data_IF_171674680974
#
_entry.id   IF_171674680974
#
_cell.length_a   1.000
_cell.length_b   1.000
_cell.length_c   1.000
_cell.angle_alpha   90.00
_cell.angle_beta   90.00
_cell.angle_gamma   90.00
#
_symmetry.space_group_name_H-M   'P 1'
#
loop_
_entity.id
_entity.type
_entity.pdbx_description
1 polymer ?
#
# COMPACT_ATOMS: atom_id res chain seq x y z
N UNK A 1 20.62 13.97 45.46
CA UNK A 1 21.05 14.41 44.34
C UNK A 1 21.60 14.19 43.60
N UNK A 2 21.24 13.60 42.69
CA UNK A 2 22.29 12.61 41.27
C UNK A 2 22.97 13.86 40.44
N UNK A 3 23.97 14.17 40.16
CA UNK A 3 25.02 14.95 39.54
C UNK A 3 24.72 14.66 38.08
N UNK A 4 24.36 16.70 37.64
CA UNK A 4 23.98 15.94 36.21
C UNK A 4 25.07 15.07 35.40
N UNK A 5 26.43 15.18 36.40
CA UNK A 5 27.33 14.12 35.36
C UNK A 5 26.86 12.44 35.18
N UNK A 6 26.69 12.18 36.10
CA UNK A 6 26.12 10.84 36.26
C UNK A 6 25.13 10.34 35.24
N UNK A 7 23.85 11.51 35.05
CA UNK A 7 22.75 10.89 33.69
C UNK A 7 23.42 11.08 32.66
N UNK A 8 24.49 12.16 32.38
CA UNK A 8 24.92 12.05 31.00
C UNK A 8 25.58 10.79 30.82
N UNK A 9 26.77 10.28 31.91
CA UNK A 9 27.38 8.96 31.71
C UNK A 9 26.19 7.59 31.39
N UNK A 10 25.24 7.66 32.22
CA UNK A 10 24.38 6.63 32.26
C UNK A 10 23.89 6.69 30.59
N UNK A 11 23.25 7.75 29.93
CA UNK A 11 22.69 8.08 28.09
C UNK A 11 23.59 7.65 27.27
N UNK A 12 25.12 7.75 27.78
CA UNK A 12 26.24 7.55 26.76
C UNK A 12 26.58 5.88 26.70
N UNK A 13 26.30 5.41 27.89
CA UNK A 13 26.15 3.64 28.02
C UNK A 13 25.18 3.16 27.47
N UNK A 14 24.09 3.82 27.63
CA UNK A 14 22.78 2.75 27.07
C UNK A 14 22.71 3.46 25.72
N UNK A 15 23.32 4.46 25.34
CA UNK A 15 23.69 4.39 23.75
C UNK A 15 24.46 3.54 23.00
N UNK A 16 25.95 3.31 23.74
CA UNK A 16 26.89 2.72 23.48
C UNK A 16 25.91 0.75 23.24
N UNK A 17 25.51 0.45 24.15
CA UNK A 17 25.07 -0.59 24.58
C UNK A 17 24.13 -0.92 23.44
N UNK A 18 23.08 -0.07 22.83
CA UNK A 18 22.60 0.18 21.83
C UNK A 18 23.14 0.16 20.63
N UNK A 19 23.88 0.46 20.66
CA UNK A 19 24.73 0.41 18.92
C UNK A 19 25.74 -1.02 19.06
N UNK A 20 26.20 -1.54 19.97
CA UNK A 20 26.70 -2.36 19.89
C UNK A 20 25.80 -3.57 19.80
N UNK A 21 24.75 -3.72 20.05
CA UNK A 21 23.59 -4.81 19.98
C UNK A 21 23.29 -4.80 18.25
N UNK A 22 22.79 -3.46 17.84
CA UNK A 22 22.84 -3.25 16.46
C UNK A 22 23.54 -4.07 15.65
N UNK A 23 24.93 -3.89 16.04
CA UNK A 23 26.24 -4.37 15.12
C UNK A 23 26.33 -5.36 15.71
N UNK A 24 26.34 -6.16 16.60
CA UNK A 24 26.09 -7.73 16.81
C UNK A 24 24.77 -8.02 15.92
N UNK A 25 23.91 -7.81 16.04
CA UNK A 25 22.87 -8.16 15.37
C UNK A 25 22.93 -8.16 14.01
N UNK A 26 23.37 -7.31 12.91
CA UNK A 26 23.97 -7.07 11.70
C UNK A 26 24.93 -8.19 11.45
N UNK A 27 25.59 -7.94 12.47
CA UNK A 27 26.59 -9.60 11.84
C UNK A 27 26.03 -10.58 12.03
N UNK A 28 25.30 -11.08 12.91
CA UNK A 28 24.64 -12.51 13.05
C UNK A 28 23.75 -12.41 12.06
N UNK A 29 22.95 -11.57 11.46
CA UNK A 29 22.27 -11.81 10.33
C UNK A 29 23.20 -11.94 8.66
N UNK A 30 24.22 -11.22 8.93
CA UNK A 30 25.55 -11.55 7.63
C UNK A 30 25.68 -12.71 7.62
N UNK A 31 26.33 -13.29 9.04
CA UNK A 31 26.82 -14.71 9.13
C UNK A 31 25.68 -15.91 8.62
N UNK A 32 24.56 -15.59 9.07
CA UNK A 32 23.49 -16.89 8.48
C UNK A 32 23.07 -16.26 6.81
N UNK A 33 23.10 -15.11 6.58
CA UNK A 33 23.35 -15.26 5.17
C UNK A 33 24.52 -15.20 4.12
N UNK A 34 25.21 -16.00 4.46
CA UNK A 34 26.25 -16.67 4.20
C UNK A 34 26.88 -17.81 4.59
N UNK A 35 25.10 -18.42 4.99
CA UNK A 35 25.58 -19.71 6.10
C UNK A 35 24.54 -20.64 5.14
N UNK A 36 24.78 -22.06 4.57
CA UNK A 36 24.11 -22.48 3.38
C UNK A 36 23.07 -23.57 4.78
N UNK A 37 24.05 -24.10 5.32
CA UNK A 37 23.38 -24.89 6.66
C UNK A 37 22.52 -24.58 7.75
N UNK A 38 22.78 -22.60 7.81
CA UNK A 38 21.82 -22.22 8.81
C UNK A 38 20.38 -22.11 7.87
N UNK A 39 20.81 -21.35 6.98
CA UNK A 39 19.52 -21.46 6.42
C UNK A 39 18.61 -22.56 5.69
N UNK A 40 19.49 -23.35 5.63
CA UNK A 40 18.48 -24.95 5.42
C UNK A 40 18.02 -25.15 6.51
N UNK A 41 18.22 -25.20 8.06
CA UNK A 41 17.77 -25.56 9.06
C UNK A 41 16.23 -24.65 9.34
N UNK A 42 16.48 -23.25 8.82
CA UNK A 42 15.23 -22.26 8.57
C UNK A 42 14.16 -22.78 8.04
N UNK A 43 14.44 -23.46 6.84
CA UNK A 43 13.99 -24.11 5.43
C UNK A 43 13.06 -24.92 6.21
N UNK A 44 14.29 -25.91 7.21
CA UNK A 44 13.45 -27.21 7.49
C UNK A 44 12.08 -26.96 8.61
N UNK A 45 12.45 -26.00 9.42
CA UNK A 45 11.57 -25.37 10.53
C UNK A 45 10.70 -24.76 9.87
N UNK A 46 10.19 -24.32 8.51
CA UNK A 46 8.96 -24.04 7.61
C UNK A 46 8.23 -25.31 7.57
N UNK A 47 8.72 -26.64 6.81
CA UNK A 47 8.71 -27.47 6.32
C UNK A 47 7.71 -28.17 7.44
N UNK A 48 8.37 -28.37 8.74
CA UNK A 48 7.66 -29.13 9.65
C UNK A 48 7.06 -29.28 10.31
N UNK A 49 5.96 -29.80 10.06
CA UNK A 49 3.94 -29.15 10.87
C UNK A 49 4.19 -29.41 12.51
N UNK A 50 5.28 -30.41 13.27
CA UNK A 50 5.39 -30.45 14.54
C UNK A 50 6.08 -28.77 14.50
N UNK A 51 6.94 -27.70 14.23
CA UNK A 51 7.02 -26.22 14.47
C UNK A 51 6.36 -25.76 14.83
N UNK A 52 6.28 -24.55 15.97
CA UNK A 52 5.81 -24.24 16.48
C UNK A 52 5.23 -23.18 15.57
N UNK A 53 3.62 -22.33 15.71
CA UNK A 53 3.93 -21.21 15.05
C UNK A 53 4.61 -20.08 14.63
N UNK A 54 5.23 -19.87 16.46
CA UNK A 54 5.88 -18.55 16.64
C UNK A 54 7.68 -18.97 15.71
N UNK A 55 8.00 -20.07 16.33
CA UNK A 55 9.05 -20.70 15.06
C UNK A 55 9.11 -20.31 13.76
N UNK A 56 7.86 -20.42 13.38
CA UNK A 56 7.25 -20.75 11.58
C UNK A 56 7.49 -19.15 11.63
N UNK A 57 7.02 -18.53 12.15
CA UNK A 57 7.00 -16.92 11.91
C UNK A 57 8.24 -16.34 12.32
N UNK A 58 8.98 -16.69 12.86
CA UNK A 58 10.54 -16.16 13.32
C UNK A 58 11.52 -16.21 12.16
N UNK A 59 11.05 -17.74 11.59
CA UNK A 59 11.66 -18.54 10.41
C UNK A 59 11.40 -17.88 9.14
N UNK A 60 10.16 -16.99 9.00
CA UNK A 60 10.08 -16.44 7.81
C UNK A 60 10.38 -15.22 7.39
N UNK A 61 10.80 -14.44 8.80
CA UNK A 61 10.47 -13.21 9.17
C UNK A 61 12.95 -12.91 9.47
N UNK A 62 13.06 -13.97 9.76
CA UNK A 62 14.57 -14.08 8.98
C UNK A 62 14.84 -14.53 7.52
N UNK A 63 14.14 -15.47 7.30
CA UNK A 63 14.33 -15.52 5.71
C UNK A 63 14.15 -14.04 4.94
N UNK A 64 13.30 -13.21 5.24
CA UNK A 64 12.97 -12.32 4.53
C UNK A 64 13.67 -11.62 4.71
N UNK A 65 14.38 -11.28 5.89
CA UNK A 65 15.55 -9.72 5.91
C UNK A 65 16.82 -10.91 5.05
N UNK A 66 17.05 -11.77 5.40
CA UNK A 66 17.96 -12.48 4.85
C UNK A 66 18.19 -12.88 2.95
N UNK A 67 16.64 -12.75 2.64
CA UNK A 67 17.00 -13.26 1.51
C UNK A 67 17.20 -11.34 0.42
N UNK A 68 17.41 -10.31 1.22
CA UNK A 68 17.75 -9.06 0.80
C UNK A 68 19.53 -9.42 0.14
N UNK A 69 20.11 -9.81 1.14
CA UNK A 69 21.80 -9.76 0.86
C UNK A 69 22.47 -11.16 0.67
N UNK A 70 21.74 -12.15 1.06
CA UNK A 70 21.74 -13.71 0.87
C UNK A 70 22.56 -13.88 -0.94
N UNK A 71 23.86 -14.00 -1.15
CA UNK A 71 23.95 -15.10 -1.80
C UNK A 71 23.40 -16.31 -2.06
N UNK A 72 23.30 -17.02 -0.81
CA UNK A 72 23.03 -18.64 -0.83
C UNK A 72 21.67 -18.95 -1.33
N UNK A 73 20.84 -18.21 -0.49
CA UNK A 73 19.96 -18.44 -0.38
C UNK A 73 18.86 -18.39 -1.59
N UNK A 74 18.91 -17.75 -2.72
CA UNK A 74 18.93 -18.34 -4.21
C UNK A 74 19.19 -19.23 -4.38
N UNK A 75 19.94 -20.19 -4.02
CA UNK A 75 20.76 -21.48 -4.36
C UNK A 75 19.36 -22.50 -3.64
N UNK A 76 18.52 -22.42 -2.53
CA UNK A 76 17.25 -22.96 -2.07
C UNK A 76 16.30 -22.63 -2.44
N UNK A 77 15.68 -21.91 -3.42
CA UNK A 77 14.71 -21.27 -4.09
C UNK A 77 13.36 -22.10 -4.21
N UNK A 78 13.80 -23.19 -4.54
CA UNK A 78 13.07 -23.98 -4.92
C UNK A 78 12.31 -24.91 -3.17
N UNK A 79 13.13 -25.36 -2.61
CA UNK A 79 13.40 -25.94 -1.38
C UNK A 79 12.13 -24.61 -0.08
N UNK A 80 12.63 -23.56 -0.39
CA UNK A 80 12.08 -22.49 0.19
C UNK A 80 10.75 -21.91 -0.11
N UNK A 81 10.33 -22.04 -1.73
CA UNK A 81 9.02 -22.01 -2.28
C UNK A 81 8.22 -23.52 -1.77
N UNK A 82 8.63 -24.28 -2.09
CA UNK A 82 7.58 -25.53 -1.36
C UNK A 82 7.20 -25.66 0.16
N UNK A 83 8.38 -25.34 0.89
CA UNK A 83 8.03 -24.70 2.44
C UNK A 83 7.12 -24.06 2.73
N UNK A 84 7.07 -23.00 1.80
CA UNK A 84 6.20 -22.04 2.20
C UNK A 84 4.25 -22.24 1.42
N UNK A 85 4.59 -22.96 0.46
CA UNK A 85 3.54 -23.57 -0.32
C UNK A 85 2.87 -24.24 1.00
N UNK A 86 3.62 -25.23 1.28
CA UNK A 86 3.07 -26.03 2.59
C UNK A 86 2.22 -25.36 3.90
N UNK A 87 2.39 -23.79 3.58
CA UNK A 87 2.20 -22.65 5.16
C UNK A 87 0.73 -22.27 4.54
N UNK A 88 0.61 -22.32 3.09
CA UNK A 88 -0.71 -21.03 2.43
C UNK A 88 -2.18 -22.15 3.76
N UNK A 89 -2.13 -23.14 4.22
CA UNK A 89 -3.21 -24.14 4.39
C UNK A 89 -2.72 -23.85 6.21
N UNK A 90 -1.73 -23.50 6.68
CA UNK A 90 -1.70 -23.51 8.50
C UNK A 90 -2.62 -22.82 8.90
N UNK A 91 -3.00 -23.63 9.73
CA UNK A 91 -3.98 -23.19 10.82
C UNK A 91 -3.83 -21.82 11.68
N UNK A 92 -2.87 -21.39 11.85
CA UNK A 92 -2.40 -19.96 11.97
C UNK A 92 -2.75 -19.51 11.42
N UNK A 93 -3.30 -18.26 11.28
CA UNK A 93 -3.92 -17.23 10.34
C UNK A 93 -2.53 -16.38 10.15
N UNK A 94 -1.50 -16.21 10.98
CA UNK A 94 -0.73 -15.08 10.77
C UNK A 94 0.72 -15.68 10.10
N UNK A 95 0.84 -17.38 10.28
CA UNK A 95 1.75 -18.14 9.26
C UNK A 95 1.44 -18.30 8.16
N UNK A 96 -0.13 -18.39 7.71
CA UNK A 96 -0.53 -18.12 6.51
C UNK A 96 -0.79 -16.89 6.00
N UNK A 97 -0.61 -16.01 6.24
CA UNK A 97 -0.54 -13.92 5.97
C UNK A 97 1.14 -14.42 5.35
N UNK A 98 1.96 -14.75 6.16
CA UNK A 98 3.04 -14.36 6.00
C UNK A 98 3.61 -14.91 4.79
N UNK A 99 3.06 -16.16 4.51
CA UNK A 99 3.47 -17.53 3.81
C UNK A 99 3.23 -16.44 2.22
N UNK A 100 2.23 -16.18 2.02
CA UNK A 100 0.87 -15.82 1.20
C UNK A 100 1.65 -14.21 0.58
N UNK A 101 2.03 -13.68 1.74
CA UNK A 101 2.51 -12.36 1.40
C UNK A 101 4.04 -12.29 0.58
N UNK A 102 4.63 -13.43 1.23
CA UNK A 102 6.41 -13.71 0.70
C UNK A 102 6.35 -14.38 -0.75
N UNK A 103 5.49 -15.49 -0.61
CA UNK A 103 4.85 -15.68 -2.12
C UNK A 103 4.34 -15.03 -3.49
N UNK A 104 3.66 -14.55 -3.27
CA UNK A 104 2.90 -13.05 -4.20
C UNK A 104 3.70 -12.39 -4.38
N UNK A 105 4.95 -11.51 -3.48
CA UNK A 105 5.40 -10.79 -3.63
C UNK A 105 6.97 -11.10 -4.72
N UNK A 106 6.94 -12.89 -4.96
CA UNK A 106 7.79 -13.51 -5.66
C UNK A 106 6.82 -13.76 -6.93
N UNK A 107 5.78 -13.48 -7.30
CA UNK A 107 5.05 -14.08 -8.40
C UNK A 107 4.30 -15.63 -8.73
N UNK A 108 4.66 -16.38 -7.37
CA UNK A 108 4.23 -17.78 -6.97
C UNK A 108 3.29 -17.91 -7.93
N UNK A 109 2.42 -18.47 -8.87
CA UNK A 109 1.28 -18.77 -9.12
C UNK A 109 0.12 -19.50 -8.37
N UNK A 110 0.74 -20.79 -7.63
CA UNK A 110 -0.23 -21.44 -6.52
C UNK A 110 -0.68 -20.39 -5.55
N UNK A 111 0.11 -19.14 -4.84
CA UNK A 111 -0.28 -18.56 -3.80
C UNK A 111 -1.27 -17.18 -4.80
N UNK A 112 -0.63 -17.03 -5.99
CA UNK A 112 -1.55 -15.67 -6.61
C UNK A 112 -3.24 -16.38 -6.88
N UNK A 113 -3.04 -17.82 -7.15
CA UNK A 113 -4.36 -18.27 -7.36
C UNK A 113 -5.43 -18.63 -6.32
N UNK A 114 -4.88 -19.05 -5.35
CA UNK A 114 -5.21 -19.32 -3.70
C UNK A 114 -5.92 -18.00 -3.51
N UNK A 115 -5.17 -16.81 -3.73
CA UNK A 115 -5.32 -15.20 -3.18
C UNK A 115 -6.86 -14.93 -4.42
N UNK A 116 -6.68 -15.04 -5.22
CA UNK A 116 -7.84 -15.18 -6.87
C UNK A 116 -8.98 -16.08 -5.81
N UNK A 117 -8.88 -16.74 -5.11
CA UNK A 117 -10.31 -18.05 -4.91
C UNK A 117 -10.49 -17.54 -4.14
N UNK A 118 -9.72 -16.93 -3.44
CA UNK A 118 -10.63 -16.15 -1.59
C UNK A 118 -10.89 -15.05 -2.17
N UNK A 119 -10.95 -13.98 -3.25
CA UNK A 119 -11.54 -12.63 -3.53
C UNK A 119 -12.71 -13.19 -4.25
N UNK A 120 -13.09 -14.47 -5.09
CA UNK A 120 -13.97 -14.72 -6.24
C UNK A 120 -14.94 -15.42 -4.56
N UNK A 121 -14.54 -16.41 -3.69
CA UNK A 121 -15.34 -16.90 -2.87
C UNK A 121 -16.04 -15.79 -1.86
N UNK A 122 -17.56 -16.51 -2.13
CA UNK A 122 -18.57 -16.28 -1.04
C UNK A 122 -18.87 -16.56 0.25
N UNK A 123 -17.77 -16.87 0.46
CA UNK A 123 -17.41 -16.86 1.91
C UNK A 123 -17.42 -15.87 3.29
N UNK A 124 -17.77 -16.06 4.32
CA UNK A 124 -17.57 -14.77 5.17
C UNK A 124 -16.48 -14.58 5.30
N UNK A 125 -15.94 -12.78 5.90
CA UNK A 125 -15.13 -12.49 5.74
C UNK A 125 -14.10 -12.96 6.83
N UNK A 126 -14.46 -13.35 8.06
CA UNK A 126 -13.47 -13.96 8.76
C UNK A 126 -13.24 -15.49 8.73
N UNK A 127 -14.18 -16.29 8.04
CA UNK A 127 -14.11 -17.64 7.61
C UNK A 127 -12.92 -17.78 6.01
N UNK A 128 -12.43 -16.46 5.47
CA UNK A 128 -11.20 -16.63 4.12
C UNK A 128 -9.74 -16.62 5.09
N UNK A 129 -8.92 -17.06 4.29
CA UNK A 129 -7.70 -17.96 4.43
C UNK A 129 -6.92 -16.06 4.80
N UNK A 130 -7.24 -14.77 4.09
CA UNK A 130 -6.91 -14.14 4.49
C UNK A 130 -7.76 -12.71 4.27
N UNK A 131 -7.58 -12.01 5.01
CA UNK A 131 -9.36 -10.73 4.69
C UNK A 131 -8.99 -10.35 2.69
N UNK A 132 -9.77 -9.73 2.42
CA UNK A 132 -10.03 -9.21 1.25
C UNK A 132 -9.70 -8.57 0.80
N UNK A 133 -9.25 -7.07 1.78
CA UNK A 133 -7.92 -5.81 1.54
C UNK A 133 -6.75 -6.63 1.89
N UNK A 134 -6.62 -7.38 2.23
CA UNK A 134 -4.96 -7.75 2.10
C UNK A 134 -4.54 -9.01 1.03
N UNK A 135 -5.58 -9.52 0.75
CA UNK A 135 -5.28 -10.41 -0.70
C UNK A 135 -5.52 -9.78 -1.79
N UNK A 136 -6.34 -8.43 -1.79
CA UNK A 136 -6.41 -7.29 -2.82
C UNK A 136 -4.31 -6.69 -3.02
N UNK A 137 -3.86 -6.21 -2.10
CA UNK A 137 -3.20 -6.02 -1.86
C UNK A 137 -1.42 -6.56 -2.11
N UNK A 138 -1.65 -7.98 -1.55
CA UNK A 138 -0.93 -8.98 -2.58
C UNK A 138 -0.86 -9.17 -3.54
N UNK A 139 -1.72 -9.30 -4.42
CA UNK A 139 -1.78 -9.56 -5.56
C UNK A 139 -1.60 -8.05 -6.39
N UNK A 140 -2.25 -7.08 -6.16
CA UNK A 140 -1.59 -5.56 -6.61
C UNK A 140 -0.33 -5.40 -6.69
N UNK A 141 0.57 -6.47 -5.95
CA UNK A 141 1.67 -6.21 -6.12
C UNK A 141 2.43 -6.34 -7.94
N UNK A 142 1.15 -7.37 -8.65
CA UNK A 142 1.17 -7.24 -10.20
C UNK A 142 0.19 -6.56 -10.79
N UNK A 143 0.49 -6.02 -11.69
CA UNK A 143 -0.60 -4.83 -12.62
C UNK A 143 -1.86 -5.86 -12.88
N UNK A 144 -1.29 -6.95 -13.27
CA UNK A 144 -2.18 -7.92 -13.94
C UNK A 144 -2.86 -9.16 -13.00
N UNK A 145 -2.43 -8.92 -11.34
CA UNK A 145 -3.12 -9.48 -10.72
C UNK A 145 -4.42 -10.18 -10.57
N UNK A 146 -4.88 -9.00 -10.76
CA UNK A 146 -6.80 -9.01 -10.03
C UNK A 146 -7.28 -8.75 -11.68
N UNK A 147 -8.23 -9.50 -11.65
CA UNK A 147 -9.81 -8.64 -12.80
C UNK A 147 -10.24 -7.77 -12.31
N UNK A 148 -10.78 -6.55 -13.12
CA UNK A 148 -11.08 -5.54 -13.35
C UNK A 148 -12.63 -5.30 -12.45
N UNK A 149 -13.33 -6.96 -12.95
CA UNK A 149 -14.73 -6.66 -12.79
C UNK A 149 -15.06 -7.22 -11.52
N UNK A 150 -13.90 -7.83 -11.10
CA UNK A 150 -14.12 -8.29 -9.42
C UNK A 150 -13.52 -6.93 -8.63
N UNK A 151 -12.34 -6.18 -8.86
CA UNK A 151 -12.56 -4.90 -8.16
C UNK A 151 -13.37 -3.61 -7.75
N UNK A 152 -14.21 -3.88 -9.21
CA UNK A 152 -15.58 -3.35 -9.68
C UNK A 152 -16.45 -3.68 -8.59
N UNK A 153 -16.23 -4.59 -8.95
CA UNK A 153 -17.58 -5.43 -7.65
C UNK A 153 -17.31 -5.52 -6.21
N UNK A 154 -15.94 -5.27 -5.79
CA UNK A 154 -15.71 -5.33 -4.42
C UNK A 154 -15.71 -3.46 -3.78
N UNK A 155 -15.68 -2.55 -4.89
CA UNK A 155 -15.43 -0.87 -4.85
C UNK A 155 -17.05 -0.81 -4.49
N UNK A 156 -17.81 -1.74 -5.06
CA UNK A 156 -19.17 -1.11 -5.42
C UNK A 156 -19.73 -1.75 -4.11
N UNK A 157 -19.17 -2.88 -3.63
CA UNK A 157 -19.97 -3.65 -2.28
C UNK A 157 -18.92 -4.14 -1.50
N UNK A 158 -17.81 -3.29 -1.09
CA UNK A 158 -17.12 -3.75 0.19
C UNK A 158 -17.16 -4.38 1.26
N UNK A 159 -16.72 -5.35 1.95
CA UNK A 159 -16.83 -5.98 2.67
C UNK A 159 -16.53 -5.19 3.67
N UNK A 160 -15.75 -4.51 3.91
CA UNK A 160 -15.26 -3.13 4.91
C UNK A 160 -14.46 -1.86 4.52
N UNK A 161 -14.27 -1.30 5.22
CA UNK A 161 -13.31 0.03 4.44
C UNK A 161 -12.41 -0.16 3.80
N UNK A 162 -11.21 -0.63 4.41
CA UNK A 162 -10.19 -1.58 4.25
C UNK A 162 -10.23 -1.80 2.34
N UNK A 163 -10.89 -2.95 2.47
CA UNK A 163 -11.38 -3.53 1.09
C UNK A 163 -11.83 -2.82 -0.05
N UNK A 164 -12.59 -1.40 0.41
CA UNK A 164 -13.12 -0.12 -0.69
C UNK A 164 -11.53 0.61 -0.99
N UNK A 165 -10.71 0.90 0.36
CA UNK A 165 -9.32 1.19 0.04
C UNK A 165 -8.60 0.93 -0.98
N UNK A 166 -8.45 -0.50 -0.71
CA UNK A 166 -7.60 -1.54 -1.83
C UNK A 166 -8.15 -1.42 -2.74
N UNK A 167 -9.55 -2.08 -3.34
CA UNK A 167 -10.18 -1.85 -4.04
C UNK A 167 -9.89 -0.62 -5.78
N UNK A 168 -9.99 0.89 -4.65
CA UNK A 168 -10.34 1.44 -5.38
C UNK A 168 -8.14 2.10 -5.60
N UNK A 169 -7.69 2.08 -4.71
CA UNK A 169 -6.25 1.90 -4.95
C UNK A 169 -5.60 1.18 -6.53
N UNK A 170 -6.36 0.18 -6.75
CA UNK A 170 -5.46 -1.24 -7.53
C UNK A 170 -7.10 -0.78 -8.72
N UNK A 171 -7.99 -0.31 -8.64
CA UNK A 171 -8.86 0.12 -10.26
C UNK A 171 -8.19 0.44 -11.37
N UNK A 172 -8.53 0.09 -12.75
CA UNK A 172 -7.66 0.92 -13.68
C UNK A 172 -8.48 2.40 -13.70
N UNK A 173 -8.02 3.01 -14.27
CA UNK A 173 -8.68 4.23 -14.71
C UNK A 173 -8.98 4.38 -16.21
N UNK A 174 -10.64 4.16 -16.34
CA UNK A 174 -11.40 3.90 -17.52
C UNK A 174 -12.43 4.36 -17.91
N UNK A 175 -13.02 3.98 -18.68
CA UNK A 175 -14.53 4.30 -19.23
C UNK A 175 -15.61 3.55 -17.94
N UNK A 176 -15.44 2.20 -17.67
CA UNK A 176 -16.30 1.91 -16.72
C UNK A 176 -15.95 2.28 -15.17
N UNK A 177 -14.70 2.04 -14.97
CA UNK A 177 -14.66 2.34 -13.62
C UNK A 177 -14.34 4.07 -13.37
N UNK A 178 -14.53 4.52 -14.07
CA UNK A 178 -14.61 6.04 -13.57
C UNK A 178 -16.08 6.68 -13.35
N UNK A 179 -17.54 6.31 -13.80
CA UNK A 179 -18.42 6.97 -12.76
C UNK A 179 -18.64 5.72 -11.93
N UNK A 180 -17.83 4.91 -11.16
CA UNK A 180 -17.83 4.33 -10.15
C UNK A 180 -17.43 5.22 -8.77
N UNK A 181 -15.95 5.27 -9.58
CA UNK A 181 -14.95 6.18 -8.28
C UNK A 181 -15.06 7.66 -8.33
N UNK A 182 -15.79 8.43 -9.21
CA UNK A 182 -16.64 9.61 -9.08
C UNK A 182 -18.14 9.57 -7.83
N UNK A 183 -18.82 8.07 -8.62
CA UNK A 183 -19.79 8.01 -7.30
C UNK A 183 -19.22 7.94 -5.83
N UNK A 184 -18.11 7.07 -5.77
CA UNK A 184 -17.61 6.89 -4.46
C UNK A 184 -16.95 8.23 -3.61
N UNK A 185 -16.27 9.34 -4.76
CA UNK A 185 -15.87 10.51 -4.11
C UNK A 185 -16.47 11.54 -3.64
N UNK A 186 -18.12 11.49 -4.24
CA UNK A 186 -18.96 12.38 -3.76
C UNK A 186 -19.68 12.10 -2.79
N UNK A 187 -19.79 10.34 -2.20
CA UNK A 187 -20.28 9.74 -1.12
C UNK A 187 -20.06 10.03 0.11
N UNK A 188 -19.82 10.95 0.66
CA UNK A 188 -19.52 11.79 1.96
C UNK A 188 -19.89 10.33 3.68
N UNK A 189 -20.60 9.13 3.04
CA UNK A 189 -20.39 8.09 4.19
C UNK A 189 -18.76 7.23 3.88
N UNK A 190 -18.69 7.20 2.34
CA UNK A 190 -17.34 6.62 2.10
C UNK A 190 -16.43 6.87 2.82
N UNK A 191 -15.19 5.96 3.29
CA UNK A 191 -13.94 6.33 4.02
C UNK A 191 -12.65 7.53 3.09
N UNK A 192 -12.53 8.66 3.93
CA UNK A 192 -12.25 9.44 3.60
C UNK A 192 -10.48 9.17 2.60
N UNK A 193 -10.35 8.01 2.95
CA UNK A 193 -9.02 7.22 2.70
C UNK A 193 -8.87 7.04 0.92
N UNK A 194 -10.59 6.37 0.70
CA UNK A 194 -11.12 5.74 -0.22
C UNK A 194 -10.90 7.21 -1.18
N UNK A 195 -11.71 7.83 -0.50
CA UNK A 195 -11.79 9.16 -1.38
C UNK A 195 -10.82 10.28 -2.24
N UNK A 196 -10.04 10.08 -0.99
CA UNK A 196 -8.74 10.72 -1.29
C UNK A 196 -7.48 10.30 -2.47
N UNK A 197 -7.80 8.96 -2.64
CA UNK A 197 -7.25 8.35 -3.79
C UNK A 197 -7.83 8.69 -5.25
N UNK A 198 -9.62 8.72 -5.37
CA UNK A 198 -9.75 8.83 -6.16
C UNK A 198 -9.38 10.38 -7.77
N UNK A 199 -9.50 11.59 -7.17
CA UNK A 199 -8.58 12.23 -7.39
C UNK A 199 -7.84 12.62 -8.90
N UNK A 200 -6.32 11.20 -8.01
CA UNK A 200 -5.39 11.36 -9.47
C UNK A 200 -5.51 10.27 -9.91
N UNK A 201 -6.35 9.34 -9.86
CA UNK A 201 -6.73 8.27 -10.75
C UNK A 201 -7.74 8.74 -11.89
N UNK A 202 -9.32 9.52 -11.72
CA UNK A 202 -9.76 10.23 -12.77
C UNK A 202 -9.40 11.33 -13.14
N UNK A 203 -8.42 12.14 -12.70
CA UNK A 203 -8.07 12.95 -13.57
C UNK A 203 -7.43 12.56 -14.64
N UNK A 204 -6.44 11.65 -14.87
CA UNK A 204 -5.52 11.20 -15.73
C UNK A 204 -6.28 10.65 -16.86
N UNK A 205 -7.45 10.18 -16.48
CA UNK A 205 -8.22 9.42 -17.39
C UNK A 205 -9.48 10.59 -18.52
N UNK A 206 -10.11 10.38 -17.24
CA UNK A 206 -11.46 12.15 -17.80
C UNK A 206 -11.28 13.26 -16.76
N UNK A 207 -10.34 14.28 -17.31
CA UNK A 207 -10.07 15.57 -16.90
C UNK A 207 -10.91 16.39 -16.89
N UNK A 208 -12.16 16.18 -17.99
CA UNK A 208 -13.32 17.00 -18.21
C UNK A 208 -14.07 16.65 -17.03
N UNK A 209 -14.60 15.89 -17.06
CA UNK A 209 -15.44 15.37 -15.74
C UNK A 209 -15.37 15.75 -14.17
N UNK A 210 -13.87 15.22 -14.25
CA UNK A 210 -13.38 14.99 -12.82
C UNK A 210 -12.88 16.58 -12.74
N UNK A 211 -12.56 17.56 -13.42
CA UNK A 211 -12.78 18.72 -12.84
C UNK A 211 -13.99 19.42 -13.15
N UNK A 212 -15.20 18.68 -13.40
CA UNK A 212 -16.47 19.73 -13.42
C UNK A 212 -16.96 19.22 -11.96
N UNK A 213 -16.75 18.27 -11.43
CA UNK A 213 -17.01 17.70 -10.35
C UNK A 213 -16.25 18.35 -8.85
N UNK A 214 -14.83 18.35 -9.51
CA UNK A 214 -14.09 18.99 -8.56
C UNK A 214 -14.71 20.44 -8.33
N UNK A 215 -14.62 20.84 -9.27
CA UNK A 215 -15.39 22.46 -9.14
C UNK A 215 -16.24 22.47 -8.21
N UNK A 216 -17.70 22.03 -8.63
CA UNK A 216 -18.99 21.89 -7.64
C UNK A 216 -18.56 21.50 -6.66
N UNK A 217 -18.02 20.27 -6.27
CA UNK A 217 -17.39 19.88 -4.45
C UNK A 217 -16.83 21.01 -3.85
N UNK A 218 -15.86 21.77 -4.73
CA UNK A 218 -15.67 22.56 -3.99
C UNK A 218 -16.36 23.90 -3.45
N UNK A 219 -17.32 24.37 -4.30
CA UNK A 219 -18.09 25.05 -4.43
C UNK A 219 -18.98 25.10 -3.41
N UNK A 220 -19.70 23.72 -3.08
CA UNK A 220 -21.05 23.47 -2.25
C UNK A 220 -20.08 23.20 -1.09
N UNK A 221 -18.85 22.38 -1.15
CA UNK A 221 -17.92 22.19 0.72
C UNK A 221 -17.22 22.97 1.27
N UNK A 222 -16.64 24.25 0.13
CA UNK A 222 -15.55 24.87 0.52
C UNK A 222 -14.08 24.24 0.73
N UNK A 223 -12.99 25.46 0.99
CA UNK A 223 -11.88 25.14 1.03
C UNK A 223 -10.85 24.72 1.97
N UNK A 224 -12.28 24.45 3.24
CA UNK A 224 -11.88 24.17 4.56
C UNK A 224 -12.12 22.54 4.80
N UNK A 225 -12.77 21.79 4.04
CA UNK A 225 -12.90 20.54 3.76
C UNK A 225 -12.14 19.76 3.78
N UNK A 226 -12.12 18.75 4.18
CA UNK A 226 -11.44 17.59 4.25
C UNK A 226 -10.35 17.64 3.24
N UNK A 227 -11.59 16.83 1.69
CA UNK A 227 -11.20 16.78 0.82
C UNK A 227 -10.80 17.86 -0.35
N UNK A 228 -10.99 19.02 -0.26
CA UNK A 228 -11.17 19.73 -0.74
C UNK A 228 -9.51 20.10 -1.39
N UNK A 229 -7.99 19.57 -0.60
CA UNK A 229 -6.60 19.70 -1.05
C UNK A 229 -6.30 18.56 -2.03
N UNK A 230 -7.25 17.26 -2.04
CA UNK A 230 -6.89 16.25 -2.97
C UNK A 230 -7.89 16.57 -4.18
N UNK A 231 -8.81 17.70 -4.11
CA UNK A 231 -9.17 18.16 -5.79
C UNK A 231 -8.45 18.96 -5.97
N UNK A 232 -8.31 19.97 -5.20
CA UNK A 232 -6.89 20.73 -6.05
C UNK A 232 -5.85 20.36 -6.38
N UNK A 233 -5.25 19.26 -5.83
CA UNK A 233 -4.38 18.25 -5.96
C UNK A 233 -4.48 17.69 -7.55
N UNK A 234 -5.29 16.95 -7.79
CA UNK A 234 -6.16 16.42 -8.52
C UNK A 234 -6.50 17.29 -9.66
N UNK A 235 -7.16 18.32 -9.74
CA UNK A 235 -7.34 19.81 -10.79
C UNK A 235 -5.77 20.14 -11.13
N UNK A 236 -4.75 20.37 -10.54
CA UNK A 236 -3.36 21.14 -10.48
C UNK A 236 -2.72 19.80 -11.04
N UNK A 237 -3.03 18.49 -11.13
CA UNK A 237 -1.88 17.94 -12.04
C UNK A 237 -2.40 17.18 -13.32
N UNK A 238 -4.06 17.73 -13.78
CA UNK A 238 -4.19 17.81 -14.90
C UNK A 238 -3.12 18.41 -16.23
N UNK A 239 -2.65 17.38 -16.99
CA UNK A 239 -1.65 18.14 -17.92
C UNK A 239 -2.42 19.45 -19.33
N UNK A 240 -2.03 20.23 -19.28
CA UNK A 240 -2.09 21.50 -20.61
C UNK A 240 -3.13 21.10 -21.52
N UNK A 241 -2.28 19.97 -22.19
CA UNK A 241 -2.62 20.12 -23.40
C UNK A 241 -3.93 19.19 -22.90
N UNK A 242 -4.52 18.45 -21.99
CA UNK A 242 -5.98 18.52 -21.98
C UNK A 242 -6.86 19.22 -21.73
N UNK A 243 -6.21 20.56 -21.37
CA UNK A 243 -7.37 22.12 -21.44
C UNK A 243 -9.02 22.10 -21.97
N UNK A 244 -9.50 21.20 -21.58
CA UNK A 244 -11.41 21.68 -21.68
C UNK A 244 -11.31 22.87 -20.93
N UNK A 245 -12.46 23.91 -21.08
CA UNK A 245 -12.70 25.23 -20.69
C UNK A 245 -13.04 24.63 -19.19
N UNK A 246 -14.02 23.59 -18.76
CA UNK A 246 -14.09 23.40 -17.53
C UNK A 246 -12.73 23.04 -16.40
N UNK A 247 -11.31 22.61 -17.00
CA UNK A 247 -10.50 22.83 -15.98
C UNK A 247 -9.92 23.94 -15.51
N UNK A 248 -9.85 24.98 -16.34
CA UNK A 248 -9.77 26.50 -16.23
C UNK A 248 -10.44 27.00 -15.70
N UNK A 249 -11.56 26.70 -15.67
CA UNK A 249 -12.96 27.09 -14.45
C UNK A 249 -12.53 26.66 -13.42
N UNK A 250 -12.20 24.90 -12.91
CA UNK A 250 -11.92 24.54 -11.76
C UNK A 250 -10.52 25.57 -10.99
N UNK A 251 -9.63 25.62 -11.95
CA UNK A 251 -8.43 26.32 -11.50
C UNK A 251 -8.55 27.03 -10.72
N UNK A 252 -9.55 28.61 -11.61
CA UNK A 252 -10.24 29.65 -11.09
C UNK A 252 -10.77 29.85 -9.82
N UNK A 253 -11.55 28.58 -9.76
CA UNK A 253 -12.35 28.18 -8.47
C UNK A 253 -10.72 27.83 -7.33
N UNK A 254 -10.62 27.86 -7.19
CA UNK A 254 -9.43 26.75 -6.77
C UNK A 254 -8.13 28.41 -6.15
N UNK A 255 -8.14 28.74 -7.39
CA UNK A 255 -7.05 29.84 -6.80
C UNK A 255 -7.70 31.48 -6.09
N UNK A 256 -9.29 31.31 -6.23
CA UNK A 256 -9.78 31.93 -5.68
C UNK A 256 -9.91 31.68 -4.25
N UNK A 257 -10.03 30.34 -3.85
CA UNK A 257 -10.15 30.07 -2.48
C UNK A 257 -8.84 30.09 -1.54
N UNK A 258 -7.85 30.10 -2.32
CA UNK A 258 -6.55 30.01 -1.38
C UNK A 258 -6.30 30.69 -0.49
N UNK A 259 -6.54 32.16 -0.38
CA UNK A 259 -6.43 33.02 0.45
C UNK A 259 -7.45 32.57 1.71
N UNK A 260 -8.09 31.45 1.80
CA UNK A 260 -8.79 32.00 3.01
C UNK A 260 -8.67 30.01 3.81
N UNK A 261 -7.94 29.28 2.73
CA UNK A 261 -7.74 27.80 2.54
C UNK A 261 -6.68 26.92 3.66
N UNK A 262 -7.07 25.86 3.89
CA UNK A 262 -5.57 25.03 4.36
C UNK A 262 -4.07 24.93 4.03
N UNK A 263 -3.34 25.11 4.54
CA UNK A 263 -2.22 24.82 3.88
C UNK A 263 -2.11 24.01 3.30
N UNK A 264 -2.53 22.77 3.10
CA UNK A 264 -2.14 21.93 1.95
C UNK A 264 -3.18 22.27 0.74
N UNK A 265 -4.04 23.14 0.90
CA UNK A 265 -4.56 23.51 -0.14
C UNK A 265 -4.21 24.29 -1.03
N UNK A 266 -3.33 25.41 0.00
CA UNK A 266 -2.56 26.27 -0.63
C UNK A 266 -1.80 26.11 -1.49
N UNK A 267 -1.35 24.81 -1.01
CA UNK A 267 0.16 24.12 -1.37
C UNK A 267 -0.30 23.80 -3.16
N UNK A 268 -1.32 23.05 -3.39
CA UNK A 268 -2.21 22.75 -4.39
C UNK A 268 -2.36 24.10 -5.16
N UNK A 269 -3.18 24.71 -4.74
CA UNK A 269 -3.47 26.19 -5.74
C UNK A 269 -1.92 26.98 -5.93
N UNK A 270 -0.98 26.96 -5.14
CA UNK A 270 0.51 27.31 -5.84
C UNK A 270 0.88 26.64 -7.01
N UNK A 271 0.87 24.87 -7.12
CA UNK A 271 0.97 24.48 -8.70
C UNK A 271 0.61 24.96 -9.78
N UNK A 272 -0.92 25.73 -9.15
CA UNK A 272 -1.53 26.06 -11.08
C UNK A 272 -1.27 27.41 -11.14
N UNK A 273 -0.22 27.79 -10.71
CA UNK A 273 0.60 29.05 -10.68
C UNK A 273 2.20 29.10 -11.28
N UNK A 274 2.69 28.02 -11.49
CA UNK A 274 3.76 28.10 -11.77
C UNK A 274 3.72 27.44 -13.22
N UNK A 275 4.65 28.28 -14.05
CA UNK A 275 4.78 27.45 -15.24
C UNK A 275 4.93 26.11 -16.14
N UNK A 276 4.63 25.98 -17.02
CA UNK A 276 4.12 23.97 -17.46
C UNK A 276 5.40 23.84 -17.28
N UNK A 277 6.75 24.21 -17.15
CA UNK A 277 7.97 23.79 -17.65
C UNK A 277 8.76 23.23 -16.29
N UNK A 278 8.10 23.73 -15.06
CA UNK A 278 9.46 23.77 -13.73
C UNK A 278 8.99 22.90 -13.46
N UNK A 279 8.39 21.60 -13.56
CA UNK A 279 7.74 20.17 -12.60
C UNK A 279 8.76 19.02 -13.60
N UNK A 280 9.57 19.58 -14.73
CA UNK A 280 10.46 18.28 -15.09
C UNK A 280 11.71 18.32 -14.59
N UNK A 281 12.08 17.37 -13.82
CA UNK A 281 13.65 16.90 -13.00
C UNK A 281 13.33 17.15 -11.30
N UNK A 282 12.87 16.18 -11.25
CA UNK A 282 12.88 15.27 -9.70
C UNK A 282 12.66 14.03 -9.72
#
# INVERSE_FOLDING_TARGET
>A
MTKISDYRDQLLQQVQKASDQLDAGTQEILDLAGSDEQIAALIERLANPATSAADQLSAIGTLTVVGIFSKVLPTRSAELTNALRGLIKSPDAEVRRQALSFLSLRGDEVAQQHLRSELESDKPEAEKSVPTYQAIAMLGADEKGIDKDLLLAIAQNPPDDASLIQAVRHLPADADTAPVLTKILQDESKPFAARALIPDIVNNFDPGGFASVAKRMLEEQGAASEIAPYLARGVASIRPHKDQKGVEEAREVIRSMAPTATVLFRQAADQLTLPAGALSNE
#
